data_IF_730079745523
#
_entry.id   IF_730079745523
#
_cell.length_a   1.000
_cell.length_b   1.000
_cell.length_c   1.000
_cell.angle_alpha   90.00
_cell.angle_beta   90.00
_cell.angle_gamma   90.00
#
_symmetry.space_group_name_H-M   'P 1'
#
loop_
_entity.id
_entity.type
_entity.pdbx_description
1 polymer ?
#
# COMPACT_ATOMS: atom_id res chain seq x y z
N UNK A 1 -25.85 11.70 14.47
CA UNK A 1 -23.94 12.69 13.27
C UNK A 1 -22.77 12.39 14.14
N UNK A 2 -22.80 12.59 15.35
CA UNK A 2 -21.65 12.23 16.19
C UNK A 2 -20.53 10.76 15.94
N UNK A 3 -21.90 9.56 15.36
CA UNK A 3 -21.74 8.26 15.39
C UNK A 3 -20.88 7.94 13.29
N UNK A 4 -21.25 9.01 12.88
CA UNK A 4 -21.63 8.45 11.45
C UNK A 4 -20.22 8.55 10.83
N UNK A 5 -19.34 9.03 11.24
CA UNK A 5 -17.54 9.14 10.55
C UNK A 5 -16.99 8.77 12.10
N UNK A 6 -16.43 7.49 12.32
CA UNK A 6 -15.66 7.03 13.33
C UNK A 6 -14.26 8.07 13.33
N UNK A 7 -13.87 8.99 14.12
CA UNK A 7 -12.52 9.64 13.65
C UNK A 7 -11.03 8.97 13.77
N UNK A 8 -11.32 7.52 14.21
CA UNK A 8 -9.83 7.10 13.62
C UNK A 8 -9.65 6.44 12.18
N UNK A 9 -11.39 6.50 11.45
CA UNK A 9 -10.67 6.25 10.37
C UNK A 9 -10.80 7.38 9.07
N UNK A 10 -10.95 9.42 9.63
CA UNK A 10 -10.89 10.35 9.55
C UNK A 10 -9.64 10.74 9.35
N UNK A 11 -8.47 10.13 10.58
CA UNK A 11 -7.37 10.47 10.82
C UNK A 11 -6.19 9.62 9.94
N UNK A 12 -6.87 7.65 9.70
CA UNK A 12 -5.99 7.31 8.88
C UNK A 12 -6.27 7.84 7.52
N UNK A 13 -7.57 8.82 6.76
CA UNK A 13 -7.69 8.73 5.62
C UNK A 13 -7.01 10.51 5.45
N UNK A 14 -6.52 11.08 6.23
CA UNK A 14 -6.07 12.48 6.14
C UNK A 14 -4.32 11.89 6.14
N UNK A 15 -4.02 11.12 6.92
CA UNK A 15 -3.15 10.47 6.76
C UNK A 15 -2.37 10.07 5.38
N UNK A 16 -3.12 9.23 4.68
CA UNK A 16 -3.01 8.60 3.58
C UNK A 16 -3.00 9.95 2.39
N UNK A 17 -3.76 10.93 2.74
CA UNK A 17 -3.99 12.02 1.64
C UNK A 17 -2.91 13.12 1.55
N UNK A 18 -1.69 13.44 3.05
CA UNK A 18 -0.86 13.91 2.97
C UNK A 18 0.16 13.07 2.21
N UNK A 19 0.52 11.41 2.92
CA UNK A 19 1.41 10.74 1.87
C UNK A 19 1.31 11.17 0.62
N UNK A 20 0.07 11.12 -0.34
CA UNK A 20 0.07 10.79 -1.88
C UNK A 20 0.53 12.31 -2.12
N UNK A 21 0.33 13.35 -1.20
CA UNK A 21 0.82 14.59 -1.93
C UNK A 21 2.24 14.66 -1.77
N UNK A 22 3.14 13.81 -0.66
CA UNK A 22 3.87 13.50 -0.82
C UNK A 22 4.85 13.29 -1.98
N UNK A 23 3.95 12.22 -2.37
CA UNK A 23 4.29 11.51 -3.73
C UNK A 23 3.99 12.01 -4.58
N UNK A 24 3.32 13.14 -5.01
CA UNK A 24 2.79 13.79 -6.04
C UNK A 24 4.02 15.19 -6.28
N UNK A 25 4.70 15.79 -4.72
CA UNK A 25 5.55 16.47 -4.98
C UNK A 25 6.62 16.37 -5.45
N UNK A 26 6.90 15.11 -5.85
CA UNK A 26 7.99 14.21 -6.17
C UNK A 26 8.19 14.68 -7.94
N UNK A 27 7.32 14.74 -8.36
CA UNK A 27 6.81 15.14 -9.99
C UNK A 27 7.40 16.68 -10.06
N UNK A 28 6.61 17.70 -9.15
CA UNK A 28 6.88 19.03 -9.41
C UNK A 28 8.29 19.51 -8.84
N UNK A 29 8.80 19.36 -8.27
CA UNK A 29 10.65 19.33 -7.41
C UNK A 29 11.35 18.96 -8.42
N UNK A 30 11.22 18.29 -9.58
CA UNK A 30 12.23 18.12 -10.44
C UNK A 30 13.59 17.27 -10.09
N UNK A 31 13.55 16.19 -8.83
CA UNK A 31 14.11 15.71 -8.59
C UNK A 31 14.66 14.51 -9.25
N UNK A 32 16.35 14.15 -8.92
CA UNK A 32 16.82 12.80 -10.02
C UNK A 32 16.13 12.04 -9.69
N UNK A 33 16.30 10.70 -10.70
CA UNK A 33 15.19 10.02 -10.90
C UNK A 33 15.96 8.55 -9.97
N UNK A 34 16.80 8.81 -8.97
CA UNK A 34 16.84 8.07 -8.06
C UNK A 34 16.46 8.57 -6.48
N UNK A 35 16.47 9.45 -6.38
CA UNK A 35 16.11 10.08 -5.41
C UNK A 35 13.91 10.02 -5.57
N UNK A 36 13.32 10.26 -6.96
CA UNK A 36 12.04 10.39 -6.77
C UNK A 36 11.69 8.45 -6.38
N UNK A 37 12.60 7.91 -6.89
CA UNK A 37 12.18 6.16 -6.98
C UNK A 37 12.47 5.84 -5.56
N UNK A 38 13.33 6.40 -4.64
CA UNK A 38 13.21 6.19 -3.20
C UNK A 38 12.23 6.41 -2.70
N UNK A 39 11.68 7.63 -2.75
CA UNK A 39 10.58 8.23 -2.03
C UNK A 39 9.31 7.59 -2.31
N UNK A 40 8.82 7.31 -3.90
CA UNK A 40 7.65 6.89 -4.19
C UNK A 40 7.69 5.49 -3.51
N UNK A 41 8.86 4.81 -3.54
CA UNK A 41 8.88 3.65 -2.84
C UNK A 41 8.37 2.91 -1.31
N UNK A 42 9.03 4.02 -0.70
CA UNK A 42 8.95 4.39 0.86
C UNK A 42 7.53 4.77 0.67
N UNK A 43 7.00 5.81 0.36
CA UNK A 43 5.81 6.23 0.52
C UNK A 43 4.43 5.48 0.33
N UNK A 44 4.75 4.07 -0.92
CA UNK A 44 4.00 3.09 -1.36
C UNK A 44 4.06 1.98 -0.01
N UNK A 45 4.88 1.91 0.08
CA UNK A 45 4.87 0.85 1.59
C UNK A 45 4.22 1.57 2.28
N UNK A 46 4.69 2.72 3.28
CA UNK A 46 4.12 3.04 4.34
C UNK A 46 2.46 3.46 4.15
N UNK A 47 1.59 3.91 2.63
CA UNK A 47 0.91 3.65 2.30
C UNK A 47 -0.43 2.65 2.13
N UNK A 48 0.64 1.27 2.29
CA UNK A 48 -0.06 -0.29 2.01
C UNK A 48 -0.10 -0.37 3.70
N UNK A 49 0.80 -0.35 4.41
CA UNK A 49 0.48 -0.12 5.73
C UNK A 49 -0.75 0.49 6.87
N UNK A 50 -0.94 1.77 6.19
CA UNK A 50 -1.93 2.69 6.81
C UNK A 50 -3.29 2.22 5.80
N UNK A 51 -3.25 1.55 4.92
CA UNK A 51 -4.27 0.72 4.70
C UNK A 51 -4.59 0.01 4.90
N UNK A 52 -3.83 -1.38 5.79
CA UNK A 52 -4.07 -2.51 6.55
C UNK A 52 -4.62 -2.37 7.78
N UNK A 53 -3.61 -1.65 8.25
CA UNK A 53 -3.60 -0.96 10.02
C UNK A 53 -5.10 -0.25 10.64
N UNK A 54 -5.82 0.52 9.33
CA UNK A 54 -6.57 1.78 9.78
C UNK A 54 -7.96 1.67 9.16
N UNK A 55 -8.00 1.00 7.67
CA UNK A 55 -8.97 0.94 7.23
C UNK A 55 -9.34 -0.20 6.70
N UNK A 56 -8.39 -1.73 7.49
CA UNK A 56 -9.04 -3.27 7.34
C UNK A 56 -9.02 -3.42 8.64
N UNK A 57 -8.81 -2.52 9.70
CA UNK A 57 -9.16 -3.10 11.27
C UNK A 57 -8.27 -4.27 11.61
N UNK A 58 -7.32 -4.71 11.26
CA UNK A 58 -6.99 -6.02 10.79
C UNK A 58 -6.64 -6.54 12.00
N UNK A 59 -6.38 -6.00 13.46
CA UNK A 59 -5.97 -6.14 14.37
C UNK A 59 -7.09 -6.30 15.80
N UNK A 60 -8.49 -4.99 15.49
CA UNK A 60 -9.49 -5.22 16.43
C UNK A 60 -10.74 -6.24 16.35
N UNK A 61 -10.48 -7.27 15.39
CA UNK A 61 -11.53 -8.10 15.27
C UNK A 61 -11.13 -10.13 15.90
N UNK A 62 -11.90 -10.12 16.58
CA UNK A 62 -11.22 -11.86 17.59
C UNK A 62 -10.54 -12.92 15.91
N UNK A 63 -11.13 -12.73 15.24
CA UNK A 63 -10.69 -13.18 13.86
C UNK A 63 -9.46 -12.88 13.48
N UNK A 64 -8.92 -12.23 13.64
CA UNK A 64 -7.53 -11.11 13.39
C UNK A 64 -6.44 -12.19 13.04
N UNK A 65 -6.13 -13.36 13.07
CA UNK A 65 -5.60 -14.20 12.93
C UNK A 65 -5.87 -14.86 11.21
N UNK A 66 -7.12 -14.73 11.02
CA UNK A 66 -7.37 -15.79 9.91
C UNK A 66 -7.53 -14.45 8.73
N UNK A 67 -7.72 -13.28 8.98
CA UNK A 67 -7.33 -11.69 7.97
C UNK A 67 -6.21 -12.24 7.43
N UNK A 68 -5.03 -12.36 8.75
CA UNK A 68 -3.60 -11.91 8.37
C UNK A 68 -3.29 -13.32 7.68
N UNK A 69 -3.73 -14.22 7.59
CA UNK A 69 -2.81 -15.69 6.82
C UNK A 69 -4.05 -15.10 5.33
N UNK A 70 -5.35 -14.81 5.39
CA UNK A 70 -5.50 -14.61 3.80
C UNK A 70 -4.90 -13.48 3.28
N UNK A 71 -4.43 -12.64 3.91
CA UNK A 71 -3.84 -11.75 3.74
C UNK A 71 -2.21 -11.69 3.01
N UNK A 72 -1.63 -12.76 3.79
CA UNK A 72 -0.41 -13.31 3.16
C UNK A 72 -0.30 -14.33 1.88
N UNK A 73 -1.59 -15.16 1.89
CA UNK A 73 -1.85 -15.77 0.70
C UNK A 73 -2.23 -14.74 -0.71
N UNK A 74 -2.65 -14.02 0.02
CA UNK A 74 -3.02 -13.06 -1.39
C UNK A 74 -1.73 -12.46 -1.68
N UNK A 75 -1.35 -12.21 -1.04
CA UNK A 75 0.14 -11.22 -1.47
C UNK A 75 1.51 -12.06 -2.02
N UNK A 76 1.09 -13.46 -1.44
CA UNK A 76 2.75 -14.46 -1.88
C UNK A 76 1.57 -14.77 -3.70
N UNK A 77 0.44 -14.80 -3.75
CA UNK A 77 -0.27 -15.22 -4.97
C UNK A 77 0.13 -14.11 -6.07
N UNK A 78 -0.44 -12.35 -5.23
CA UNK A 78 -0.27 -11.51 -6.48
C UNK A 78 2.31 -11.51 -6.17
N UNK A 79 2.46 -11.84 -5.82
CA UNK A 79 3.95 -11.73 -6.33
C UNK A 79 4.45 -12.92 -7.17
N UNK A 80 3.76 -14.19 -7.16
CA UNK A 80 3.83 -15.32 -8.25
C UNK A 80 3.38 -14.78 -9.08
N UNK A 81 2.39 -14.11 -9.20
CA UNK A 81 1.46 -13.55 -10.76
C UNK A 81 2.34 -12.57 -11.25
N UNK A 82 2.97 -11.64 -10.36
CA UNK A 82 3.79 -10.30 -10.91
C UNK A 82 4.94 -10.48 -11.48
N UNK A 83 5.74 -11.53 -10.71
CA UNK A 83 6.62 -11.76 -11.07
C UNK A 83 7.31 -13.01 -12.52
N UNK A 84 6.01 -13.99 -12.31
CA UNK A 84 5.77 -15.28 -13.16
C UNK A 84 5.41 -14.90 -13.98
N UNK A 85 4.29 -13.59 -14.49
CA UNK A 85 4.26 -13.11 -15.83
C UNK A 85 5.33 -12.00 -16.32
N UNK A 86 6.26 -11.37 -16.15
CA UNK A 86 7.34 -10.64 -15.95
C UNK A 86 8.48 -11.53 -16.74
N UNK A 87 8.34 -12.64 -16.00
CA UNK A 87 9.62 -13.62 -15.53
C UNK A 87 9.31 -14.17 -17.35
N UNK A 88 7.51 -15.19 -17.46
CA UNK A 88 7.58 -15.44 -19.07
C UNK A 88 7.66 -14.46 -19.79
N UNK A 89 7.68 -13.17 -19.95
CA UNK A 89 7.54 -12.66 -20.67
C UNK A 89 9.10 -12.17 -21.13
N UNK A 90 9.85 -11.99 -20.09
CA UNK A 90 11.58 -11.93 -20.27
C UNK A 90 12.16 -13.71 -20.97
N UNK A 91 11.66 -14.38 -21.00
CA UNK A 91 12.35 -15.66 -21.41
C UNK A 91 11.48 -15.69 -22.83
N UNK A 92 10.02 -16.33 -22.65
CA UNK A 92 9.29 -16.26 -24.08
C UNK A 92 9.64 -15.31 -25.17
N UNK A 93 10.00 -14.33 -25.18
CA UNK A 93 10.81 -13.47 -25.98
C UNK A 93 11.91 -13.40 -26.69
N UNK A 94 12.62 -14.42 -26.36
CA UNK A 94 13.95 -14.91 -26.62
C UNK A 94 13.65 -16.48 -27.22
#
# INVERSE_FOLDING_TARGET
MKELFPAKQVWGFVFSLILTVVALLVYFFNMTKATGMTIFILTAFIQAAVQLVVFMHARETDDSKSIFMTLYCAIFLALITVVGTILCMVWGFY
#
